data_IF_618342508214
#
_entry.id   IF_618342508214
#
_cell.length_a   1.000
_cell.length_b   1.000
_cell.length_c   1.000
_cell.angle_alpha   90.00
_cell.angle_beta   90.00
_cell.angle_gamma   90.00
#
_symmetry.space_group_name_H-M   'P 1'
#
loop_
_entity.id
_entity.type
_entity.pdbx_description
1 polymer ?
#
# COMPACT_ATOMS: atom_id res chain seq x y z
N UNK A 1 -5.08 23.45 21.04
CA UNK A 1 -4.41 22.53 20.20
C UNK A 1 -5.58 21.62 20.03
N UNK A 2 -6.65 21.54 18.90
CA UNK A 2 -7.30 20.34 18.59
C UNK A 2 -6.90 18.92 18.44
N UNK A 3 -6.81 18.18 19.07
CA UNK A 3 -7.04 16.88 19.07
C UNK A 3 -7.32 16.17 17.76
N UNK A 4 -8.72 16.84 17.07
CA UNK A 4 -9.17 16.10 16.15
C UNK A 4 -8.43 16.49 14.67
N UNK A 5 -7.37 17.55 14.50
CA UNK A 5 -5.98 17.29 13.79
C UNK A 5 -4.96 16.43 13.78
N UNK A 6 -4.91 15.75 14.67
CA UNK A 6 -3.98 15.10 14.89
C UNK A 6 -3.99 13.79 13.98
N UNK A 7 -5.45 13.11 14.23
CA UNK A 7 -5.63 11.60 13.97
C UNK A 7 -5.90 12.07 12.16
N UNK A 8 -6.25 13.17 11.98
CA UNK A 8 -6.36 13.07 10.42
C UNK A 8 -4.98 13.46 9.86
N UNK A 9 -4.28 14.27 10.51
CA UNK A 9 -2.96 13.99 9.76
C UNK A 9 -2.31 12.68 10.02
N UNK A 10 -2.39 11.96 10.76
CA UNK A 10 -2.11 10.37 10.54
C UNK A 10 -2.01 9.78 9.37
N UNK A 11 -3.26 9.35 8.87
CA UNK A 11 -4.28 8.93 8.10
C UNK A 11 -4.13 9.36 7.13
N UNK A 12 -4.01 10.77 6.70
CA UNK A 12 -3.57 11.16 5.44
C UNK A 12 -1.98 11.22 4.93
N UNK A 13 -1.16 10.71 6.04
CA UNK A 13 0.73 10.53 5.88
C UNK A 13 0.79 11.83 6.30
N UNK A 14 0.22 13.01 6.74
CA UNK A 14 0.96 14.19 6.85
C UNK A 14 1.81 14.38 8.07
N UNK A 15 1.80 13.19 8.82
CA UNK A 15 2.26 13.68 10.58
C UNK A 15 2.59 11.85 10.32
N UNK A 16 3.72 11.82 11.15
CA UNK A 16 4.64 10.45 11.62
C UNK A 16 4.49 10.13 13.23
N UNK A 17 3.53 10.79 13.91
CA UNK A 17 4.14 10.89 15.36
C UNK A 17 3.27 9.62 16.13
N UNK A 18 2.43 8.76 15.55
CA UNK A 18 1.91 7.26 15.86
C UNK A 18 2.99 6.41 15.25
N UNK A 19 4.33 7.03 14.19
CA UNK A 19 5.13 5.94 13.83
C UNK A 19 6.70 5.14 14.71
N UNK A 20 6.94 4.15 14.76
CA UNK A 20 8.22 4.09 15.32
C UNK A 20 8.53 2.94 14.41
N UNK A 21 10.32 3.61 14.61
CA UNK A 21 11.51 3.08 13.35
C UNK A 21 11.51 1.02 13.74
N UNK A 22 11.66 0.39 12.52
CA UNK A 22 11.54 -1.00 12.08
C UNK A 22 12.47 -1.15 11.10
N UNK A 23 14.23 -1.71 11.35
CA UNK A 23 15.31 -1.99 10.53
C UNK A 23 15.61 -0.29 10.01
N UNK A 24 15.99 -0.51 8.71
CA UNK A 24 16.80 0.65 8.39
C UNK A 24 15.29 1.28 7.53
N UNK A 25 15.33 2.49 7.69
CA UNK A 25 14.34 3.49 6.98
C UNK A 25 13.28 2.77 6.52
N UNK A 26 12.50 2.38 7.92
CA UNK A 26 11.10 1.71 7.55
C UNK A 26 10.68 2.23 8.95
N UNK A 27 9.40 2.57 8.79
CA UNK A 27 8.22 3.16 9.94
C UNK A 27 6.60 2.19 9.77
N UNK A 28 6.38 1.80 11.32
CA UNK A 28 5.49 1.38 11.16
C UNK A 28 4.70 1.46 12.54
N UNK A 29 3.22 1.74 12.61
CA UNK A 29 2.68 2.51 13.47
C UNK A 29 3.00 1.56 14.97
N UNK A 30 2.97 2.27 15.71
CA UNK A 30 3.87 1.50 17.17
C UNK A 30 3.08 0.18 17.61
N UNK A 31 1.96 0.37 17.20
CA UNK A 31 0.97 -1.02 17.91
C UNK A 31 1.35 -2.33 17.11
N UNK A 32 1.95 -1.56 15.57
CA UNK A 32 2.30 -3.00 14.61
C UNK A 32 3.66 -3.32 14.99
N UNK A 33 4.72 -2.77 15.30
CA UNK A 33 6.13 -3.07 15.19
C UNK A 33 6.34 -4.24 15.72
N UNK A 34 6.26 -4.92 17.49
CA UNK A 34 5.97 -5.93 18.10
C UNK A 34 5.22 -7.15 17.55
N UNK A 35 3.86 -7.20 16.59
CA UNK A 35 3.66 -7.92 15.83
C UNK A 35 3.95 -8.69 14.69
N UNK A 36 4.77 -7.84 13.84
CA UNK A 36 5.39 -8.11 12.89
C UNK A 36 7.46 -8.54 13.13
N UNK A 37 7.51 -7.81 14.71
CA UNK A 37 9.12 -8.72 15.00
C UNK A 37 8.55 -10.51 14.94
N UNK A 38 7.79 -10.40 15.56
CA UNK A 38 6.84 -11.86 15.95
C UNK A 38 6.81 -12.45 14.84
N UNK A 39 6.32 -11.77 13.74
CA UNK A 39 5.80 -12.71 12.55
C UNK A 39 7.58 -13.25 12.45
N UNK A 40 8.08 -11.97 11.46
CA UNK A 40 9.20 -12.31 11.00
C UNK A 40 10.42 -13.25 11.78
N UNK A 41 9.94 -13.42 13.05
CA UNK A 41 10.77 -14.41 14.05
C UNK A 41 10.46 -16.20 13.68
N UNK A 42 9.26 -15.91 13.78
CA UNK A 42 8.42 -17.41 13.20
C UNK A 42 8.70 -17.46 11.87
N UNK A 43 8.78 -16.49 11.07
CA UNK A 43 9.03 -17.20 9.70
C UNK A 43 10.86 -17.44 9.52
N UNK A 44 11.58 -16.60 10.23
CA UNK A 44 12.96 -17.19 10.10
C UNK A 44 12.96 -18.94 10.76
N UNK A 45 12.36 -18.97 11.53
CA UNK A 45 12.33 -20.57 12.03
C UNK A 45 12.00 -21.80 10.78
N UNK A 46 11.57 -21.40 9.76
CA UNK A 46 11.22 -21.90 8.81
C UNK A 46 12.02 -21.41 7.42
N UNK A 47 13.60 -20.83 7.83
CA UNK A 47 14.41 -20.48 6.57
C UNK A 47 13.70 -19.49 5.52
N UNK A 48 12.96 -18.41 6.13
CA UNK A 48 12.57 -17.42 5.61
C UNK A 48 12.65 -16.14 5.62
N UNK A 49 13.39 -15.24 4.71
CA UNK A 49 14.14 -13.85 5.45
C UNK A 49 13.48 -12.37 5.18
N UNK A 50 12.58 -12.97 5.78
CA UNK A 50 10.95 -11.86 5.55
C UNK A 50 11.50 -10.11 6.17
N UNK A 51 11.72 -9.42 4.52
CA UNK A 51 11.92 -8.06 4.81
C UNK A 51 10.59 -7.40 4.35
N UNK A 52 10.87 -5.82 4.84
CA UNK A 52 10.43 -5.12 4.72
C UNK A 52 10.93 -4.07 3.57
N UNK A 53 10.04 -4.35 2.39
CA UNK A 53 10.45 -3.65 1.33
C UNK A 53 10.00 -1.98 0.68
N UNK A 54 8.87 -1.67 1.33
CA UNK A 54 7.82 -0.37 1.46
C UNK A 54 7.44 -0.74 2.86
N UNK A 55 7.09 0.76 3.62
CA UNK A 55 6.49 0.41 4.66
C UNK A 55 5.72 1.95 4.73
N UNK A 56 5.33 2.92 5.90
CA UNK A 56 5.00 4.33 5.47
C UNK A 56 5.68 5.34 4.61
N UNK A 57 4.58 5.93 4.29
CA UNK A 57 5.18 6.52 2.92
C UNK A 57 4.08 8.28 3.34
N UNK A 58 4.93 9.24 3.48
CA UNK A 58 4.16 10.37 3.60
C UNK A 58 3.28 10.95 2.63
N UNK A 59 2.69 11.71 2.52
CA UNK A 59 1.66 12.16 1.72
C UNK A 59 2.59 12.79 0.26
N UNK A 60 3.28 13.96 0.63
CA UNK A 60 3.80 14.09 -0.22
C UNK A 60 4.91 13.46 -1.56
N UNK A 61 5.21 12.43 -0.88
CA UNK A 61 6.11 10.97 -1.65
C UNK A 61 5.10 10.40 -2.35
N UNK A 62 3.58 10.50 -2.02
CA UNK A 62 2.59 9.62 -2.77
C UNK A 62 2.11 10.54 -3.69
N UNK A 63 2.13 11.74 -3.96
CA UNK A 63 1.82 12.76 -3.97
C UNK A 63 2.42 12.78 -5.54
N UNK A 64 3.95 12.64 -5.27
CA UNK A 64 4.75 12.47 -6.23
C UNK A 64 5.23 11.57 -7.11
N UNK A 65 4.47 10.43 -6.95
CA UNK A 65 4.05 9.23 -7.31
C UNK A 65 3.17 9.19 -8.31
N UNK A 66 2.39 9.67 -7.57
CA UNK A 66 0.97 10.15 -8.77
C UNK A 66 1.03 10.93 -9.59
N UNK A 67 1.92 11.87 -9.21
CA UNK A 67 2.29 13.30 -10.25
C UNK A 67 2.97 12.33 -11.37
N UNK A 68 3.53 11.72 -10.85
CA UNK A 68 4.97 11.44 -11.89
C UNK A 68 4.15 10.08 -12.81
N UNK A 69 3.65 9.32 -12.07
CA UNK A 69 2.64 8.29 -13.12
C UNK A 69 1.08 9.01 -14.11
N UNK A 70 0.90 10.15 -13.64
CA UNK A 70 -0.02 10.67 -14.50
C UNK A 70 0.13 11.45 -15.65
N UNK A 71 1.76 12.28 -15.22
CA UNK A 71 1.90 12.36 -16.25
C UNK A 71 2.88 11.77 -17.27
N UNK A 72 3.04 10.29 -17.24
CA UNK A 72 3.89 9.47 -18.16
C UNK A 72 5.31 9.43 -17.87
N UNK A 73 5.67 10.04 -16.59
CA UNK A 73 7.13 10.05 -16.07
C UNK A 73 7.27 8.62 -15.93
N UNK A 74 6.32 8.00 -15.31
CA UNK A 74 6.20 6.35 -14.44
C UNK A 74 5.27 5.78 -15.02
N UNK A 75 5.57 4.62 -15.32
CA UNK A 75 4.58 3.77 -16.52
C UNK A 75 3.77 3.37 -15.29
N UNK A 76 2.63 2.74 -16.25
CA UNK A 76 1.07 2.58 -16.13
C UNK A 76 1.21 1.32 -16.57
N UNK A 77 0.00 0.11 -15.69
CA UNK A 77 -0.20 -0.72 -16.50
C UNK A 77 -1.62 -1.23 -15.92
N UNK A 78 -1.70 -2.53 -16.84
CA UNK A 78 -3.09 -3.32 -16.96
C UNK A 78 -2.73 -4.37 -15.50
N UNK A 79 -4.10 -4.90 -15.12
CA UNK A 79 -3.79 -6.32 -14.19
C UNK A 79 -3.15 -7.24 -14.88
N UNK A 80 -2.72 -7.43 -16.10
CA UNK A 80 -2.19 -8.14 -16.91
C UNK A 80 -0.63 -8.08 -16.69
N UNK A 81 -0.61 -6.78 -16.08
CA UNK A 81 1.20 -6.21 -16.27
C UNK A 81 1.70 -6.25 -17.30
N UNK A 82 0.74 -5.54 -18.28
CA UNK A 82 1.16 -5.00 -19.32
C UNK A 82 0.94 -3.78 -19.47
N UNK A 83 1.96 -2.85 -20.04
CA UNK A 83 2.39 -1.55 -19.98
C UNK A 83 1.51 -0.38 -20.59
N UNK A 84 1.20 0.58 -19.92
CA UNK A 84 0.31 1.48 -20.76
C UNK A 84 0.63 2.74 -20.72
N UNK A 85 0.26 3.06 -22.50
CA UNK A 85 1.37 4.68 -22.71
C UNK A 85 0.18 5.69 -22.12
N UNK A 86 0.77 6.05 -21.15
CA UNK A 86 -0.05 7.38 -20.42
C UNK A 86 -0.64 8.59 -21.66
N UNK A 87 -0.18 8.80 -22.78
CA UNK A 87 -0.26 9.93 -23.66
C UNK A 87 -1.67 9.41 -24.63
N UNK A 88 -1.93 7.99 -24.23
CA UNK A 88 -3.27 7.20 -25.04
C UNK A 88 -4.44 7.34 -24.21
N UNK A 89 -4.56 8.04 -23.26
CA UNK A 89 -5.35 7.88 -21.92
C UNK A 89 -6.19 8.81 -21.41
N UNK A 90 -7.62 9.07 -21.62
CA UNK A 90 -8.55 9.95 -20.67
C UNK A 90 -7.65 10.34 -19.75
N UNK A 91 -8.14 11.44 -19.07
CA UNK A 91 -7.51 11.83 -17.58
C UNK A 91 -8.30 10.43 -16.35
N UNK A 92 -9.51 10.22 -17.00
CA UNK A 92 -10.20 8.94 -16.10
C UNK A 92 -9.15 7.68 -16.29
N UNK A 93 -9.15 7.32 -17.50
CA UNK A 93 -8.72 6.37 -17.58
C UNK A 93 -7.10 6.06 -16.77
N UNK A 94 -6.61 7.18 -16.82
CA UNK A 94 -5.18 7.62 -16.00
C UNK A 94 -5.49 7.65 -14.61
N UNK A 95 -6.71 7.58 -14.03
CA UNK A 95 -7.06 7.67 -12.38
C UNK A 95 -6.70 6.09 -12.15
N UNK A 96 -7.90 5.79 -13.04
CA UNK A 96 -7.89 4.20 -13.00
C UNK A 96 -7.02 3.18 -12.78
N UNK A 97 -5.99 3.60 -14.00
CA UNK A 97 -4.96 2.93 -14.05
C UNK A 97 -4.17 3.12 -12.72
N UNK A 98 -3.51 4.35 -12.76
CA UNK A 98 -2.76 4.47 -11.12
C UNK A 98 -3.35 3.71 -9.97
N UNK A 99 -4.65 3.93 -9.56
CA UNK A 99 -5.31 3.16 -8.59
C UNK A 99 -5.49 2.24 -8.63
N UNK A 100 -5.23 1.38 -9.67
CA UNK A 100 -5.15 -0.03 -9.82
C UNK A 100 -3.75 -0.42 -9.24
N UNK A 101 -2.77 -0.10 -8.64
CA UNK A 101 -1.42 -0.80 -8.73
C UNK A 101 -0.69 0.74 -7.29
N UNK A 102 -1.07 1.85 -7.22
CA UNK A 102 -0.59 2.97 -6.65
C UNK A 102 -1.96 3.77 -6.13
N UNK A 103 -2.10 4.01 -4.98
CA UNK A 103 -2.62 4.44 -4.19
C UNK A 103 -3.25 5.86 -4.09
N UNK A 104 -4.01 6.89 -4.27
CA UNK A 104 -4.43 8.30 -4.14
C UNK A 104 -3.42 8.35 -2.97
N UNK A 105 -3.02 10.27 -2.91
CA UNK A 105 -2.43 10.54 -1.29
C UNK A 105 -3.42 11.30 -0.55
N UNK A 106 -3.18 10.56 0.87
CA UNK A 106 -3.76 10.93 1.68
C UNK A 106 -5.04 9.64 1.83
N UNK A 107 -4.85 8.51 0.62
CA UNK A 107 -5.98 7.66 0.70
C UNK A 107 -5.12 6.09 0.64
N UNK A 108 -4.19 6.31 0.30
CA UNK A 108 -2.77 5.17 0.83
C UNK A 108 -2.65 4.65 2.12
N UNK A 109 -3.33 3.01 2.10
CA UNK A 109 -2.91 2.81 3.51
C UNK A 109 -1.90 2.57 3.65
N UNK A 110 -0.44 2.55 3.12
CA UNK A 110 0.42 2.99 3.72
C UNK A 110 0.77 4.19 4.64
N UNK A 111 -0.20 5.12 4.45
CA UNK A 111 -0.30 6.53 5.70
C UNK A 111 -0.33 6.03 7.11
N UNK A 112 -1.01 5.34 6.73
CA UNK A 112 -1.49 4.45 8.86
C UNK A 112 -0.08 4.34 9.70
N UNK A 113 0.80 3.29 8.39
CA UNK A 113 1.78 2.60 9.10
C UNK A 113 1.48 1.24 9.84
N UNK A 114 -0.11 0.84 9.20
CA UNK A 114 -0.25 -0.61 9.46
C UNK A 114 -0.02 -1.57 8.45
N UNK A 115 0.44 -0.81 6.85
CA UNK A 115 0.82 -1.68 5.46
C UNK A 115 1.57 -1.41 5.45
N UNK A 116 2.45 -2.71 5.02
CA UNK A 116 3.43 -2.75 4.11
C UNK A 116 3.74 -3.86 3.09
N UNK A 117 4.73 -3.93 2.38
CA UNK A 117 5.34 -4.60 1.07
C UNK A 117 6.29 -5.54 1.67
N UNK A 118 6.71 -6.66 1.75
CA UNK A 118 7.15 -7.87 2.30
C UNK A 118 8.09 -8.67 1.06
N UNK A 119 9.05 -8.80 1.48
CA UNK A 119 9.60 -9.90 0.27
C UNK A 119 10.84 -11.02 1.37
N UNK A 120 10.93 -12.07 0.48
CA UNK A 120 12.00 -13.24 1.12
C UNK A 120 13.64 -12.50 0.27
N UNK A 121 14.23 -11.98 1.34
CA UNK A 121 15.12 -11.52 0.93
C UNK A 121 16.59 -12.11 0.59
N UNK A 122 16.63 -13.09 1.23
CA UNK A 122 17.81 -14.12 0.60
C UNK A 122 17.58 -15.61 0.16
N UNK A 123 16.21 -15.50 -0.47
CA UNK A 123 15.99 -16.16 -2.13
C UNK A 123 15.92 -14.72 -3.02
N UNK A 124 15.60 -14.20 -3.12
CA UNK A 124 15.68 -12.89 -3.99
C UNK A 124 17.18 -12.89 -4.25
N UNK A 125 18.00 -12.47 -3.42
CA UNK A 125 19.80 -12.62 -3.66
C UNK A 125 20.03 -14.17 -3.96
N UNK A 126 19.62 -14.83 -3.71
CA UNK A 126 19.91 -16.29 -4.19
C UNK A 126 19.95 -16.46 -5.34
N UNK A 127 18.54 -16.06 -5.89
CA UNK A 127 18.60 -15.77 -7.27
C UNK A 127 19.21 -14.49 -8.52
N UNK A 128 20.03 -14.13 -7.40
CA UNK A 128 20.04 -12.86 -8.59
C UNK A 128 18.82 -11.91 -9.02
N UNK A 129 18.13 -12.15 -8.39
CA UNK A 129 17.18 -11.08 -8.84
C UNK A 129 16.57 -9.91 -8.62
N UNK A 130 16.30 -9.16 -9.00
CA UNK A 130 15.92 -7.97 -8.14
C UNK A 130 14.19 -7.60 -8.30
N UNK A 131 14.16 -7.46 -7.24
CA UNK A 131 12.65 -7.19 -6.97
C UNK A 131 12.21 -6.25 -7.71
N UNK A 132 10.64 -6.38 -8.02
CA UNK A 132 10.01 -5.68 -8.79
C UNK A 132 8.52 -5.65 -7.75
N UNK A 133 7.86 -6.13 -7.30
CA UNK A 133 6.79 -6.14 -6.66
C UNK A 133 5.75 -6.79 -8.17
N UNK A 134 6.09 -7.63 -8.66
CA UNK A 134 5.15 -8.61 -9.29
C UNK A 134 4.51 -10.09 -9.15
N UNK A 135 3.44 -10.44 -9.43
CA UNK A 135 2.45 -11.51 -8.94
C UNK A 135 3.43 -12.77 -9.25
N UNK A 136 4.54 -12.85 -10.14
CA UNK A 136 5.42 -13.98 -10.67
C UNK A 136 6.73 -14.45 -9.43
N UNK A 137 6.74 -13.15 -8.59
CA UNK A 137 7.72 -13.23 -8.02
C UNK A 137 7.70 -14.05 -6.56
N UNK A 138 5.69 -13.83 -6.27
CA UNK A 138 5.29 -14.89 -5.51
C UNK A 138 4.63 -15.98 -5.78
N UNK A 139 4.90 -17.13 -6.95
CA UNK A 139 4.00 -17.86 -7.36
C UNK A 139 4.81 -18.49 -8.20
N UNK A 140 4.35 -19.87 -8.82
CA UNK A 140 5.12 -20.76 -9.52
C UNK A 140 6.79 -20.79 -9.63
N UNK A 141 7.41 -20.55 -8.78
CA UNK A 141 8.80 -20.68 -8.27
C UNK A 141 9.53 -19.81 -8.03
N UNK A 142 8.70 -18.43 -8.16
CA UNK A 142 9.33 -17.07 -8.14
C UNK A 142 9.88 -16.87 -6.60
N UNK A 143 10.84 -16.28 -6.34
CA UNK A 143 11.87 -16.05 -5.58
C UNK A 143 11.11 -15.87 -3.91
N UNK A 144 10.02 -15.22 -3.83
CA UNK A 144 8.94 -14.85 -2.66
C UNK A 144 8.11 -16.18 -2.57
N UNK A 145 8.06 -17.19 -3.45
CA UNK A 145 6.69 -18.41 -3.40
C UNK A 145 6.66 -18.64 -1.89
N UNK A 146 7.71 -18.91 -1.63
CA UNK A 146 7.56 -19.97 -0.02
C UNK A 146 7.34 -18.72 1.33
N UNK A 147 7.77 -17.79 0.57
CA UNK A 147 7.00 -16.49 1.66
C UNK A 147 5.97 -16.58 1.40
N UNK A 148 5.44 -16.05 0.54
CA UNK A 148 3.56 -15.83 0.02
C UNK A 148 3.02 -17.28 0.47
N UNK A 149 3.21 -18.20 -0.02
CA UNK A 149 2.86 -19.74 1.04
C UNK A 149 2.94 -19.98 2.95
N UNK A 150 3.22 -19.21 3.07
CA UNK A 150 4.09 -18.77 4.82
C UNK A 150 3.11 -17.91 5.13
N UNK A 151 3.18 -16.59 4.86
CA UNK A 151 1.92 -15.52 4.94
C UNK A 151 0.53 -15.90 4.86
N UNK A 152 -0.15 -16.56 4.12
CA UNK A 152 -1.64 -17.32 3.59
C UNK A 152 -1.78 -17.92 4.91
N UNK A 153 -0.71 -19.07 5.52
CA UNK A 153 -0.87 -19.59 6.45
C UNK A 153 -0.96 -19.28 7.72
N UNK A 154 0.10 -18.28 8.29
CA UNK A 154 0.47 -18.12 9.18
C UNK A 154 0.30 -16.26 9.64
N UNK A 155 0.15 -15.54 9.00
CA UNK A 155 0.16 -13.86 9.39
C UNK A 155 -0.84 -13.31 10.02
N UNK A 156 -2.05 -14.31 10.08
CA UNK A 156 -3.29 -14.17 10.80
C UNK A 156 -3.51 -14.60 12.38
N UNK A 157 -2.01 -15.48 12.81
CA UNK A 157 -1.81 -15.61 13.99
C UNK A 157 -1.27 -14.33 14.70
N UNK A 158 -0.26 -13.65 13.97
CA UNK A 158 -0.37 -12.31 14.43
C UNK A 158 -0.93 -10.85 14.28
N UNK A 159 -1.87 -11.29 13.34
CA UNK A 159 -2.73 -10.00 13.43
C UNK A 159 -3.25 -9.39 11.65
N UNK A 160 -1.99 -9.98 11.13
CA UNK A 160 -2.00 -9.83 9.65
C UNK A 160 -2.82 -10.15 8.90
N UNK A 161 -3.08 -9.45 7.79
CA UNK A 161 -3.58 -10.19 6.76
C UNK A 161 -3.47 -9.15 5.34
N UNK A 162 -3.56 -10.07 4.14
CA UNK A 162 -3.44 -9.23 2.74
C UNK A 162 -4.65 -9.12 2.05
N UNK A 163 -4.86 -7.21 2.44
CA UNK A 163 -6.11 -6.66 1.74
C UNK A 163 -6.70 -7.08 0.51
N UNK A 164 -5.51 -7.35 -0.27
CA UNK A 164 -5.39 -7.26 -2.14
C UNK A 164 -5.19 -8.85 -2.07
N UNK A 165 -5.80 -10.06 -1.51
CA UNK A 165 -5.23 -11.10 -1.94
C UNK A 165 -6.15 -11.85 -3.36
N UNK A 166 -7.10 -11.01 -3.52
CA UNK A 166 -8.35 -11.04 -4.94
C UNK A 166 -8.21 -9.63 -5.47
N UNK A 167 -8.28 -9.62 -7.21
CA UNK A 167 -8.84 -8.74 -7.47
C UNK A 167 -10.06 -8.88 -7.42
N UNK A 168 -10.74 -7.80 -6.72
CA UNK A 168 -12.22 -7.53 -6.49
C UNK A 168 -12.85 -6.02 -7.13
N UNK A 169 -12.25 -5.77 -8.29
CA UNK A 169 -12.80 -3.70 -9.03
C UNK A 169 -12.07 -3.18 -8.35
N UNK A 170 -10.74 -2.87 -7.53
CA UNK A 170 -10.44 -1.69 -6.97
C UNK A 170 -8.99 -2.13 -7.40
N UNK A 171 -8.05 -2.50 -6.00
CA UNK A 171 -6.98 -2.71 -6.05
C UNK A 171 -6.37 -3.62 -7.10
N UNK A 172 -5.21 -4.05 -8.27
CA UNK A 172 -4.96 -5.27 -8.10
C UNK A 172 -4.20 -5.98 -7.17
N UNK A 173 -4.15 -7.25 -7.10
CA UNK A 173 -3.50 -8.48 -6.24
C UNK A 173 -2.15 -8.33 -5.89
N UNK A 174 -1.98 -7.77 -5.23
CA UNK A 174 -0.48 -7.80 -3.92
C UNK A 174 -0.32 -8.64 -2.53
N UNK A 175 0.31 -9.98 -3.65
CA UNK A 175 0.48 -11.08 -2.73
C UNK A 175 1.64 -11.08 -1.10
N UNK A 176 2.36 -9.54 -1.73
CA UNK A 176 3.64 -8.98 -0.94
C UNK A 176 3.07 -7.80 0.33
N UNK A 177 1.76 -7.37 -0.22
CA UNK A 177 1.16 -6.30 0.46
C UNK A 177 0.53 -6.58 1.92
N UNK A 178 0.95 -6.27 2.96
CA UNK A 178 0.03 -6.95 4.46
C UNK A 178 -0.12 -5.95 5.38
N UNK A 179 -1.21 -6.08 6.02
CA UNK A 179 -2.16 -5.21 6.55
C UNK A 179 -2.56 -5.22 7.77
N UNK A 180 -2.05 -4.72 9.03
CA UNK A 180 -2.19 -5.35 10.50
C UNK A 180 -4.14 -4.80 11.27
N UNK A 181 -4.69 -5.73 11.19
CA UNK A 181 -6.65 -5.84 11.16
C UNK A 181 -6.75 -4.88 12.18
N UNK A 182 -6.16 -4.97 12.97
CA UNK A 182 -7.09 -3.89 14.11
C UNK A 182 -6.73 -2.73 14.26
N UNK A 183 -5.91 -2.21 13.96
CA UNK A 183 -5.38 -0.23 13.56
C UNK A 183 -5.92 -0.28 12.16
N UNK A 184 -5.94 -1.12 11.18
CA UNK A 184 -6.61 -0.60 10.00
C UNK A 184 -7.85 -0.55 10.28
N UNK A 185 -8.85 -1.08 10.90
CA UNK A 185 -10.34 -1.15 10.66
C UNK A 185 -10.25 -0.18 11.86
N UNK A 186 -9.98 0.46 12.57
CA UNK A 186 -10.40 1.25 13.73
C UNK A 186 -9.81 2.68 12.70
N UNK A 187 -8.79 2.60 11.96
CA UNK A 187 -8.72 4.10 10.69
C UNK A 187 -9.95 3.83 9.80
N UNK A 188 -10.34 2.60 9.08
CA UNK A 188 -10.76 2.39 8.07
C UNK A 188 -12.32 2.86 8.65
N UNK A 189 -12.88 2.79 9.81
CA UNK A 189 -14.13 3.48 10.71
C UNK A 189 -14.30 5.12 10.84
N UNK A 190 -13.20 5.27 11.34
CA UNK A 190 -12.76 6.45 11.36
C UNK A 190 -12.28 8.00 10.17
N UNK A 191 -12.44 7.09 9.67
CA UNK A 191 -11.68 7.76 8.13
C UNK A 191 -13.10 8.87 7.56
N UNK A 192 -12.71 10.62 7.11
CA UNK A 192 -13.63 10.98 7.00
C UNK A 192 -13.42 11.93 5.83
N UNK A 193 -14.02 11.40 4.42
CA UNK A 193 -13.82 12.05 3.28
C UNK A 193 -13.77 13.54 3.44
N UNK A 194 -14.08 14.54 3.90
CA UNK A 194 -14.28 15.52 3.85
C UNK A 194 -12.97 16.07 4.22
N UNK A 195 -12.13 15.88 5.22
CA UNK A 195 -10.65 15.70 5.30
C UNK A 195 -9.99 15.95 4.43
N UNK A 196 -10.32 14.85 3.88
CA UNK A 196 -9.27 14.11 2.49
C UNK A 196 -9.77 15.34 1.19
N UNK A 197 -10.76 15.95 0.96
CA UNK A 197 -11.50 16.59 0.13
C UNK A 197 -10.74 17.58 0.17
N UNK A 198 -10.31 18.25 1.34
CA UNK A 198 -9.85 20.04 1.90
C UNK A 198 -8.56 19.82 1.49
N UNK A 199 -7.42 17.91 2.39
CA UNK A 199 -6.41 18.41 2.02
C UNK A 199 -5.74 18.41 0.19
N UNK A 200 -7.02 17.29 -0.52
CA UNK A 200 -6.65 17.57 -2.03
C UNK A 200 -7.33 18.59 -2.99
N UNK A 201 -8.28 19.63 -2.28
CA UNK A 201 -8.25 20.38 -2.83
C UNK A 201 -6.83 21.50 -2.86
N UNK A 202 -5.82 21.69 -1.56
CA UNK A 202 -5.04 22.73 -1.55
C UNK A 202 -3.75 21.76 -1.93
N UNK A 203 -3.67 20.64 -2.14
CA UNK A 203 -2.74 19.90 -2.95
C UNK A 203 -2.80 20.08 -4.48
N UNK A 204 -1.34 20.19 -5.05
CA UNK A 204 -1.02 20.06 -6.67
C UNK A 204 -1.37 18.59 -7.28
N UNK A 205 -2.48 18.09 -7.21
CA UNK A 205 -2.07 16.89 -7.88
C UNK A 205 -2.97 17.02 -9.17
N UNK A 206 -2.30 16.29 -10.07
CA UNK A 206 -2.70 15.96 -11.25
C UNK A 206 -4.30 15.36 -11.27
N UNK A 207 -5.36 15.62 -12.40
CA UNK A 207 -6.15 15.21 -12.68
C UNK A 207 -7.50 15.40 -11.41
N UNK A 208 -7.15 16.92 -10.63
CA UNK A 208 -7.54 16.91 -9.17
C UNK A 208 -8.98 17.42 -9.85
N UNK A 209 -9.66 17.93 -10.65
CA UNK A 209 -11.22 17.92 -10.68
C UNK A 209 -11.84 17.11 -10.92
N UNK A 210 -11.35 15.99 -11.49
CA UNK A 210 -12.43 14.20 -11.68
C UNK A 210 -12.32 13.82 -10.33
N UNK A 211 -10.77 13.80 -9.90
CA UNK A 211 -10.53 12.88 -8.67
C UNK A 211 -11.96 13.78 -7.39
N UNK A 212 -11.80 14.63 -7.69
CA UNK A 212 -12.70 15.33 -6.19
C UNK A 212 -14.25 15.16 -6.55
N UNK A 213 -14.39 15.43 -7.55
CA UNK A 213 -16.07 15.04 -8.20
C UNK A 213 -16.26 13.81 -7.91
N UNK A 214 -15.44 12.88 -7.65
CA UNK A 214 -15.37 11.15 -7.59
C UNK A 214 -14.65 10.54 -6.32
N UNK A 215 -14.67 11.55 -5.08
CA UNK A 215 -13.71 10.99 -4.62
C UNK A 215 -14.50 10.18 -3.32
N UNK A 216 -15.50 9.99 -2.81
CA UNK A 216 -15.94 8.91 -2.39
C UNK A 216 -16.06 7.77 -3.25
N UNK A 217 -16.29 7.80 -4.40
CA UNK A 217 -16.35 6.66 -4.95
C UNK A 217 -15.15 5.90 -5.28
N UNK A 218 -14.09 6.66 -5.80
CA UNK A 218 -12.84 6.57 -5.58
C UNK A 218 -12.16 5.55 -4.53
N UNK A 219 -12.14 6.16 -2.91
CA UNK A 219 -11.72 5.71 -1.85
C UNK A 219 -12.54 4.64 -1.64
N UNK A 220 -13.63 4.60 -1.76
CA UNK A 220 -14.41 2.93 -1.20
C UNK A 220 -13.98 1.76 -2.70
N UNK A 221 -13.95 2.35 -4.06
CA UNK A 221 -13.23 1.65 -4.36
C UNK A 221 -11.64 0.95 -4.76
N UNK A 222 -11.05 1.95 -4.17
CA UNK A 222 -9.37 1.22 -3.98
C UNK A 222 -8.58 1.21 -2.69
N UNK A 223 -9.38 1.83 -1.84
CA UNK A 223 -8.66 1.92 -0.60
C UNK A 223 -9.68 1.11 0.25
N UNK A 224 -10.98 0.75 0.45
CA UNK A 224 -11.95 0.20 1.36
C UNK A 224 -12.54 -0.83 0.71
N UNK A 225 -12.43 -1.48 -0.54
CA UNK A 225 -12.85 -2.62 -1.62
C UNK A 225 -11.86 -3.75 -0.96
N UNK A 226 -11.98 -4.71 -0.46
CA UNK A 226 -11.02 -5.66 0.12
C UNK A 226 -11.66 -6.92 0.08
N UNK A 227 -13.15 -6.84 -1.04
CA UNK A 227 -13.48 -8.33 -1.80
C UNK A 227 -14.80 -8.88 0.14
N UNK A 228 -15.54 -9.52 -0.11
CA UNK A 228 -16.03 -10.61 0.38
C UNK A 228 -15.14 -11.26 1.44
#
# INVERSE_FOLDING_TARGET
>A
MNAFNSRANEVMGLSEAHLVPIGNNHFLHKNVALPFIEMQDAAATQHIDMQICSSFRNFDKQLSIWNRKFSGELPLYTLQNTELLASELSEQEKIHAIMLWSAMPGASRHHWGTDFDVYDRASVHAQKHKLALIPSEYENGGPCEKLSKWIIQYASQFGFYLPYANYVGGVAREPWHLSYKSEATSIQEGFVIDELYSQLEQADILGKELILQQLPRLVKQYTFNLGP
#
